data_IF_612047120236
#
_entry.id   IF_612047120236
#
_cell.length_a   1.000
_cell.length_b   1.000
_cell.length_c   1.000
_cell.angle_alpha   90.00
_cell.angle_beta   90.00
_cell.angle_gamma   90.00
#
_symmetry.space_group_name_H-M   'P 1'
#
loop_
_entity.id
_entity.type
_entity.pdbx_description
1 polymer ?
#
# COMPACT_ATOMS: atom_id res chain seq x y z
N UNK A 1 19.62 12.24 -6.42
CA UNK A 1 18.75 11.73 -7.17
C UNK A 1 17.62 12.12 -6.90
N UNK A 2 16.75 12.55 -7.79
CA UNK A 2 15.55 13.23 -7.41
C UNK A 2 14.43 12.89 -6.72
N UNK A 3 14.23 13.86 -4.96
CA UNK A 3 13.26 13.89 -4.70
C UNK A 3 12.87 15.55 -4.83
N UNK A 4 11.61 15.44 -6.01
CA UNK A 4 11.60 16.50 -6.55
C UNK A 4 9.89 16.50 -5.65
N UNK A 5 9.70 17.74 -5.11
CA UNK A 5 8.23 17.31 -4.27
C UNK A 5 7.30 17.96 -5.23
N UNK A 6 6.58 17.12 -5.11
CA UNK A 6 4.64 17.16 -5.53
C UNK A 6 4.02 18.22 -5.00
N UNK A 7 3.92 19.34 -5.34
CA UNK A 7 3.03 20.12 -4.95
C UNK A 7 2.09 19.30 -3.91
N UNK A 8 2.82 19.81 -2.30
CA UNK A 8 2.09 19.34 -1.21
C UNK A 8 0.98 20.55 -0.73
N UNK A 9 0.22 21.02 -1.71
CA UNK A 9 -0.48 22.33 -1.27
C UNK A 9 -1.68 22.35 -0.43
N UNK A 10 -2.12 20.85 -0.35
CA UNK A 10 -3.12 20.15 0.33
C UNK A 10 -2.61 19.64 1.51
N UNK A 11 -1.86 19.25 2.00
CA UNK A 11 -1.30 18.94 2.90
C UNK A 11 -1.64 19.21 4.73
N UNK A 12 -1.73 18.97 5.55
CA UNK A 12 -1.60 18.98 6.42
C UNK A 12 -0.14 19.93 7.61
N UNK A 13 -0.04 20.51 7.75
CA UNK A 13 1.24 21.33 8.43
C UNK A 13 1.64 20.65 9.38
N UNK A 14 1.35 19.61 9.99
CA UNK A 14 1.88 18.75 10.91
C UNK A 14 2.76 17.62 9.69
N UNK A 15 2.33 16.78 8.43
CA UNK A 15 2.65 16.57 7.34
C UNK A 15 4.03 17.12 7.14
N UNK A 16 3.69 18.33 6.16
CA UNK A 16 4.60 19.24 5.73
C UNK A 16 5.67 19.56 7.01
N UNK A 17 5.90 19.57 8.12
CA UNK A 17 6.75 19.40 8.97
C UNK A 17 7.48 18.47 8.98
N UNK A 18 6.88 17.09 8.98
CA UNK A 18 7.60 15.48 9.10
C UNK A 18 8.40 15.31 7.96
N UNK A 19 8.09 15.67 6.71
CA UNK A 19 9.09 16.10 5.44
C UNK A 19 9.64 16.88 5.59
N UNK A 20 9.82 18.15 5.93
CA UNK A 20 10.96 18.97 6.12
C UNK A 20 11.87 18.59 7.26
N UNK A 21 11.68 17.51 8.21
CA UNK A 21 12.20 17.42 9.38
C UNK A 21 13.01 16.05 8.68
N UNK A 22 12.57 15.61 7.30
CA UNK A 22 12.97 13.97 6.50
C UNK A 22 12.69 12.50 7.00
N UNK A 23 11.99 12.90 8.35
CA UNK A 23 10.99 11.89 8.56
C UNK A 23 9.96 11.15 7.77
N UNK A 24 9.48 12.11 7.03
CA UNK A 24 8.46 11.48 5.37
C UNK A 24 8.81 12.13 4.61
N UNK A 25 9.43 11.32 3.64
CA UNK A 25 9.93 11.38 2.07
C UNK A 25 8.76 11.01 1.26
N UNK A 26 8.80 12.03 0.29
CA UNK A 26 7.95 11.60 -1.03
C UNK A 26 8.32 10.90 -2.09
N UNK A 27 7.70 10.06 -2.98
CA UNK A 27 8.00 9.47 -3.88
C UNK A 27 7.08 8.92 -4.52
N UNK A 28 7.21 8.87 -5.91
CA UNK A 28 5.98 8.40 -6.53
C UNK A 28 6.34 6.88 -7.04
N UNK A 29 5.62 5.76 -6.29
CA UNK A 29 5.25 4.76 -6.15
C UNK A 29 5.61 3.56 -7.84
N UNK A 30 4.88 4.61 -8.47
CA UNK A 30 5.15 3.89 -9.95
C UNK A 30 6.40 3.79 -10.70
N UNK A 31 7.38 4.75 -9.89
CA UNK A 31 8.38 4.48 -10.36
C UNK A 31 9.73 3.54 -9.51
N UNK A 32 10.78 3.05 -9.52
CA UNK A 32 11.36 2.93 -8.54
C UNK A 32 12.23 3.52 -7.52
N UNK A 33 12.09 2.93 -6.32
CA UNK A 33 12.33 3.37 -5.19
C UNK A 33 13.61 3.74 -5.28
N UNK A 34 14.30 4.72 -4.50
CA UNK A 34 15.42 5.10 -4.32
C UNK A 34 16.43 4.40 -3.02
N UNK A 35 15.80 3.10 -2.49
CA UNK A 35 16.16 2.38 -2.05
C UNK A 35 16.75 0.63 -1.90
N UNK A 36 17.85 0.36 -1.87
CA UNK A 36 18.32 -1.17 -1.62
C UNK A 36 17.40 -1.97 -1.59
N UNK A 37 17.80 -3.09 -1.88
CA UNK A 37 17.12 -4.56 -1.76
C UNK A 37 16.78 -4.61 -0.38
N UNK A 38 16.14 -5.37 0.17
CA UNK A 38 15.66 -5.96 1.55
C UNK A 38 16.30 -4.06 2.22
N UNK A 39 15.79 -3.06 2.19
CA UNK A 39 16.17 -2.18 3.22
C UNK A 39 15.12 -1.82 4.37
N UNK A 40 14.23 -2.32 3.99
CA UNK A 40 12.84 -2.18 4.91
C UNK A 40 12.64 -4.04 5.87
N UNK A 41 12.52 -3.99 7.09
CA UNK A 41 11.90 -5.27 7.58
C UNK A 41 10.27 -5.35 7.12
N UNK A 42 9.67 -4.60 7.27
CA UNK A 42 7.82 -4.40 6.70
C UNK A 42 7.83 -3.68 5.74
N UNK A 43 7.28 -3.60 4.49
CA UNK A 43 6.90 -2.36 3.36
C UNK A 43 4.96 -2.49 4.37
N UNK A 44 4.16 -1.19 4.50
CA UNK A 44 2.73 -1.17 4.59
C UNK A 44 2.37 -0.18 3.60
N UNK A 45 1.08 -0.58 2.82
CA UNK A 45 0.84 0.56 1.76
C UNK A 45 -0.80 0.74 2.31
N UNK A 46 -1.14 1.55 2.60
CA UNK A 46 -2.70 1.60 2.71
C UNK A 46 -3.52 2.46 1.80
N UNK A 47 -4.64 2.01 1.03
CA UNK A 47 -5.54 2.18 -0.03
C UNK A 47 -4.72 3.10 -1.36
N UNK A 48 -3.80 3.05 -1.58
CA UNK A 48 -2.84 3.51 -2.68
C UNK A 48 -2.49 2.72 -3.72
N UNK A 49 -2.88 1.36 -3.77
CA UNK A 49 -2.95 0.50 -4.84
C UNK A 49 -4.13 0.51 -5.29
N UNK A 50 -4.89 0.73 -4.66
CA UNK A 50 -6.71 0.80 -5.28
C UNK A 50 -6.43 1.60 -6.41
N UNK A 51 -5.88 2.89 -6.03
CA UNK A 51 -5.82 4.04 -7.51
C UNK A 51 -4.61 3.98 -8.80
N UNK A 52 -3.60 2.56 -8.71
CA UNK A 52 -3.07 1.68 -10.17
C UNK A 52 -3.90 1.09 -10.92
N UNK A 53 -3.50 1.45 -12.02
CA UNK A 53 -3.50 0.88 -13.31
C UNK A 53 -3.19 -0.67 -13.18
N UNK A 54 -3.78 -1.64 -13.64
CA UNK A 54 -3.15 -2.67 -14.00
C UNK A 54 -1.39 -2.99 -14.29
N UNK A 55 -1.22 -2.08 -15.39
CA UNK A 55 0.14 -2.15 -15.63
C UNK A 55 1.05 -1.19 -14.33
N UNK A 56 0.75 -0.26 -13.69
CA UNK A 56 1.56 -0.03 -12.30
C UNK A 56 1.03 -0.88 -11.50
N UNK A 57 0.40 -1.21 -11.26
CA UNK A 57 -0.27 -2.29 -9.73
C UNK A 57 1.04 -3.60 -9.87
N UNK A 58 1.13 -3.93 -10.99
CA UNK A 58 2.01 -5.29 -11.15
C UNK A 58 3.67 -4.74 -10.98
N UNK A 59 4.22 -3.27 -11.02
CA UNK A 59 5.46 -2.85 -11.18
C UNK A 59 5.82 -2.27 -9.74
N UNK A 60 4.57 -1.86 -9.37
CA UNK A 60 4.69 -1.69 -7.98
C UNK A 60 4.48 -2.27 -6.73
N UNK A 61 3.78 -3.60 -6.75
CA UNK A 61 4.32 -4.38 -6.45
C UNK A 61 5.51 -5.41 -6.20
N UNK A 62 6.16 -5.71 -7.70
CA UNK A 62 7.20 -6.22 -7.09
C UNK A 62 8.63 -5.25 -7.10
N UNK A 63 8.51 -3.74 -7.01
CA UNK A 63 9.13 -2.84 -6.29
C UNK A 63 9.41 -2.98 -4.83
N UNK A 64 8.02 -3.12 -3.92
CA UNK A 64 7.77 -2.97 -2.57
C UNK A 64 8.18 -4.35 -2.27
N UNK A 65 8.08 -5.16 -2.93
CA UNK A 65 8.70 -6.71 -2.23
C UNK A 65 10.10 -6.57 -2.56
N UNK A 66 10.61 -6.28 -3.45
CA UNK A 66 12.07 -6.27 -3.60
C UNK A 66 13.03 -5.21 -2.63
N UNK A 67 12.05 -3.96 -2.07
CA UNK A 67 12.95 -3.28 -0.87
C UNK A 67 12.00 -4.02 0.73
N UNK A 68 11.39 -4.56 0.46
CA UNK A 68 10.75 -5.84 1.66
C UNK A 68 11.66 -6.85 2.13
N UNK A 69 12.26 -6.84 3.23
CA UNK A 69 13.44 -7.88 3.91
C UNK A 69 12.44 -9.29 4.13
N UNK A 70 11.45 -9.07 4.94
CA UNK A 70 10.42 -9.98 5.52
C UNK A 70 8.82 -10.43 5.14
N UNK A 71 8.25 -9.16 4.85
CA UNK A 71 6.99 -8.91 4.00
C UNK A 71 6.15 -7.81 3.54
N UNK A 72 5.53 -7.89 2.60
CA UNK A 72 4.77 -7.06 2.42
C UNK A 72 2.81 -6.86 3.84
N UNK A 73 2.65 -5.60 4.02
CA UNK A 73 1.14 -5.39 4.47
C UNK A 73 0.40 -4.53 3.13
N UNK A 74 -1.01 -5.23 2.59
CA UNK A 74 -1.54 -4.92 1.85
C UNK A 74 -2.86 -4.11 2.68
N UNK A 75 -3.43 -2.83 3.01
CA UNK A 75 -4.51 -2.92 3.02
C UNK A 75 -5.44 -2.13 1.99
N UNK A 76 -6.20 -2.62 1.62
CA UNK A 76 -7.25 -2.00 0.13
C UNK A 76 -8.77 -1.77 0.64
N UNK A 77 -9.04 -0.99 0.04
CA UNK A 77 -10.39 -0.51 0.17
C UNK A 77 -11.91 -1.86 -0.03
N UNK A 78 -12.65 -2.19 0.81
CA UNK A 78 -14.22 -2.77 0.48
C UNK A 78 -14.95 -2.55 -0.81
N UNK A 79 -15.20 -2.99 -1.67
CA UNK A 79 -16.38 -3.50 -2.36
C UNK A 79 -17.50 -2.79 -2.21
N UNK A 80 -18.07 -1.88 -1.94
CA UNK A 80 -19.44 -1.90 -2.10
C UNK A 80 -19.95 -1.36 -0.27
N UNK A 81 -18.35 -0.80 0.21
CA UNK A 81 -19.00 0.05 1.60
C UNK A 81 -18.15 1.10 1.70
N UNK A 82 -17.23 1.35 0.99
CA UNK A 82 -16.86 3.01 0.57
C UNK A 82 -17.77 3.77 -0.63
N UNK A 83 -18.58 4.48 -0.56
CA UNK A 83 -18.83 5.72 -1.55
C UNK A 83 -17.96 6.48 -2.02
N UNK A 84 -16.87 6.45 -2.38
CA UNK A 84 -15.97 7.46 -2.82
C UNK A 84 -16.20 8.94 -2.70
N UNK A 85 -15.93 9.67 -1.61
CA UNK A 85 -16.15 10.81 -1.68
C UNK A 85 -15.72 11.61 -2.57
N UNK A 86 -16.78 12.73 -3.19
CA UNK A 86 -16.42 13.32 -4.38
C UNK A 86 -15.45 14.01 -4.57
N UNK A 87 -14.83 14.51 -3.46
CA UNK A 87 -13.96 15.63 -3.22
C UNK A 87 -12.35 14.69 -3.59
N UNK A 88 -12.27 13.22 -3.30
CA UNK A 88 -11.05 12.78 -3.29
C UNK A 88 -10.96 12.14 -5.08
N UNK A 89 -12.16 12.35 -5.41
CA UNK A 89 -12.23 11.84 -6.86
C UNK A 89 -11.23 12.94 -7.58
N UNK A 90 -11.21 14.53 -7.24
CA UNK A 90 -10.95 15.69 -8.01
C UNK A 90 -8.96 15.70 -7.86
N UNK A 91 -8.92 15.13 -6.74
CA UNK A 91 -7.33 15.25 -6.26
C UNK A 91 -6.76 13.72 -7.04
N UNK A 92 -7.01 12.75 -7.03
CA UNK A 92 -6.02 11.56 -7.68
C UNK A 92 -6.49 11.29 -9.38
N UNK A 93 -7.59 12.18 -10.01
CA UNK A 93 -7.55 12.30 -11.60
C UNK A 93 -8.23 11.11 -12.16
N UNK A 94 -8.23 10.51 -11.03
CA UNK A 94 -9.68 8.73 -11.48
C UNK A 94 -9.99 8.11 -10.16
N UNK A 95 -11.08 7.54 -9.92
CA UNK A 95 -11.24 7.09 -8.93
C UNK A 95 -10.95 5.92 -8.63
N UNK A 96 -10.45 5.56 -7.16
CA UNK A 96 -10.25 4.30 -6.72
C UNK A 96 -10.76 3.00 -7.46
N UNK A 97 -9.95 2.29 -8.13
CA UNK A 97 -10.90 0.88 -8.34
C UNK A 97 -10.59 -0.37 -7.34
N UNK A 98 -11.93 -0.17 -6.36
CA UNK A 98 -11.92 -1.12 -5.21
C UNK A 98 -12.56 -2.53 -5.87
N UNK A 99 -11.40 -3.29 -5.32
CA UNK A 99 -11.25 -4.54 -5.76
C UNK A 99 -11.56 -5.78 -4.88
N UNK A 100 -12.33 -6.43 -5.31
CA UNK A 100 -12.79 -7.82 -4.19
C UNK A 100 -11.51 -8.35 -3.74
N UNK A 101 -11.94 -9.20 -2.37
CA UNK A 101 -10.43 -10.36 -2.09
C UNK A 101 -10.06 -11.04 -3.16
N UNK A 102 -10.88 -11.91 -3.62
CA UNK A 102 -11.02 -12.60 -4.59
C UNK A 102 -10.03 -12.66 -5.76
N UNK A 103 -10.29 -11.04 -5.93
CA UNK A 103 -9.74 -10.37 -7.16
C UNK A 103 -7.96 -10.41 -6.86
N UNK A 104 -8.03 -9.70 -5.33
CA UNK A 104 -6.28 -9.75 -4.63
C UNK A 104 -5.96 -10.91 -4.85
N UNK A 105 -6.32 -11.91 -4.56
CA UNK A 105 -5.84 -13.18 -4.18
C UNK A 105 -5.37 -13.98 -5.21
N UNK A 106 -6.17 -13.80 -6.69
CA UNK A 106 -5.99 -14.01 -7.82
C UNK A 106 -4.82 -13.09 -8.18
N UNK A 107 -4.47 -12.17 -8.49
CA UNK A 107 -3.65 -11.30 -8.82
C UNK A 107 -2.54 -11.60 -8.39
N UNK A 108 -2.08 -11.71 -7.35
CA UNK A 108 -0.89 -11.95 -5.88
C UNK A 108 -0.57 -13.38 -6.56
N UNK A 109 -1.07 -14.34 -7.16
CA UNK A 109 -0.96 -16.06 -7.46
C UNK A 109 -0.71 -15.35 -8.70
N UNK A 110 -1.12 -14.55 -9.63
CA UNK A 110 -0.40 -14.00 -11.04
C UNK A 110 0.94 -13.22 -11.07
N UNK A 111 1.38 -12.71 -9.82
CA UNK A 111 2.31 -11.98 -10.05
C UNK A 111 3.55 -12.88 -9.08
N UNK A 112 2.96 -14.04 -8.32
CA UNK A 112 3.95 -15.09 -8.36
C UNK A 112 3.96 -14.42 -6.51
N UNK A 113 3.56 -13.62 -5.67
CA UNK A 113 3.91 -13.24 -4.36
C UNK A 113 2.41 -14.00 -3.61
N UNK A 114 3.31 -15.09 -2.70
CA UNK A 114 2.81 -15.87 -1.71
C UNK A 114 2.01 -14.86 -0.42
N UNK A 115 0.63 -15.33 -0.54
CA UNK A 115 0.21 -14.96 1.00
C UNK A 115 0.86 -15.37 2.35
N UNK A 116 1.01 -14.41 3.06
CA UNK A 116 2.17 -15.23 4.70
C UNK A 116 0.73 -15.81 5.43
N UNK A 117 -0.05 -16.63 5.25
CA UNK A 117 -0.62 -17.20 6.13
C UNK A 117 -0.65 -17.40 7.30
N UNK A 118 0.39 -17.42 7.92
CA UNK A 118 0.96 -17.73 9.17
C UNK A 118 1.07 -16.41 9.88
N UNK A 119 1.56 -15.08 9.35
CA UNK A 119 1.09 -13.73 9.75
C UNK A 119 -0.01 -13.57 9.51
N UNK A 120 -0.60 -13.94 8.65
CA UNK A 120 -2.42 -12.99 8.47
C UNK A 120 -3.23 -13.83 9.84
N UNK A 121 -2.67 -15.49 10.34
CA UNK A 121 -3.38 -15.67 11.31
C UNK A 121 -3.04 -15.19 12.15
N UNK A 122 -1.45 -14.60 13.15
CA UNK A 122 -1.13 -14.08 13.81
C UNK A 122 -1.87 -13.03 13.95
N UNK A 123 -2.26 -12.11 13.10
CA UNK A 123 -2.68 -10.35 12.85
C UNK A 123 -4.33 -10.72 13.66
N UNK A 124 -4.94 -12.12 12.59
CA UNK A 124 -6.72 -12.20 12.99
C UNK A 124 -6.55 -12.25 14.76
N UNK A 125 -5.76 -13.07 15.15
CA UNK A 125 -5.85 -13.40 16.46
C UNK A 125 -5.32 -12.69 17.37
N UNK A 126 -4.59 -11.58 17.00
CA UNK A 126 -4.32 -10.49 17.88
C UNK A 126 -5.36 -9.49 17.70
N UNK A 127 -5.83 -8.88 16.21
CA UNK A 127 -7.05 -8.39 16.26
C UNK A 127 -8.07 -8.76 17.19
N UNK A 128 -8.42 -10.10 16.55
CA UNK A 128 -9.78 -10.83 17.73
C UNK A 128 -9.64 -9.79 19.31
N UNK A 129 -8.20 -9.75 19.96
CA UNK A 129 -7.93 -9.93 21.23
C UNK A 129 -8.63 -8.27 21.68
N UNK A 130 -8.00 -7.47 20.33
CA UNK A 130 -8.04 -5.99 20.54
C UNK A 130 -9.41 -6.10 20.64
N UNK A 131 -10.05 -6.51 19.67
CA UNK A 131 -11.54 -5.85 19.19
C UNK A 131 -11.55 -5.24 17.89
N UNK A 132 -10.40 -5.23 17.39
CA UNK A 132 -10.06 -4.04 16.42
C UNK A 132 -10.80 -5.02 15.06
N UNK A 133 -11.84 -4.08 14.28
CA UNK A 133 -12.36 -4.26 13.20
C UNK A 133 -11.94 -3.73 12.24
N UNK A 134 -11.25 -3.91 11.08
CA UNK A 134 -10.75 -3.53 10.14
C UNK A 134 -12.22 -2.83 8.96
N UNK A 135 -11.81 -1.60 8.26
CA UNK A 135 -12.35 -1.24 7.85
C UNK A 135 -12.47 -1.48 6.02
N UNK A 136 -10.83 -2.07 6.10
CA UNK A 136 -10.05 -2.60 4.87
C UNK A 136 -10.15 -3.91 4.74
N UNK A 137 -9.47 -4.29 3.38
CA UNK A 137 -9.09 -5.72 3.45
C UNK A 137 -7.61 -5.89 3.88
N UNK A 138 -7.26 -6.55 4.63
CA UNK A 138 -5.68 -7.10 5.29
C UNK A 138 -5.47 -7.92 4.34
N UNK A 139 -4.15 -7.82 3.41
CA UNK A 139 -3.07 -8.68 3.21
C UNK A 139 -1.97 -8.77 3.75
N UNK A 140 -1.53 -9.98 3.90
CA UNK A 140 -0.04 -10.49 4.65
C UNK A 140 0.88 -11.21 3.04
N UNK A 141 1.68 -10.39 2.54
CA UNK A 141 2.35 -11.29 1.64
C UNK A 141 4.23 -11.15 2.12
N UNK A 142 4.38 -12.02 1.32
CA UNK A 142 5.88 -12.94 2.22
C UNK A 142 6.60 -11.62 0.42
N UNK A 143 8.00 -11.41 1.45
CA UNK A 143 8.97 -10.68 0.26
C UNK A 143 9.83 -11.80 -0.18
N UNK A 144 9.62 -11.06 -1.95
CA UNK A 144 10.80 -12.33 -2.95
C UNK A 144 12.36 -12.11 -1.93
N UNK A 145 12.45 -13.82 -2.14
CA UNK A 145 14.01 -13.96 -2.06
C UNK A 145 15.15 -13.40 -3.35
#
# INVERSE_FOLDING_TARGET
>A
MGVEPYDSDDSDANCVNLIRKGSVRIADIKFPLPYKSKSFSIVMVSDALDYLSPKYLNSTLLELSRVSADGIVVLSGYPGQRRVKVAEMSKFGRPAKLRSSSWWVRFFAQTKLDENKAASKKFEAAAGKAGYQSSCQIFHLKSRH
#
